data_IF_665053816010
#
_entry.id   IF_665053816010
#
_cell.length_a   1.000
_cell.length_b   1.000
_cell.length_c   1.000
_cell.angle_alpha   90.00
_cell.angle_beta   90.00
_cell.angle_gamma   90.00
#
_symmetry.space_group_name_H-M   'P 1'
#
loop_
_entity.id
_entity.type
_entity.pdbx_description
1 polymer ?
#
# COMPACT_ATOMS: atom_id res chain seq x y z
N UNK A 1 41.85 57.05 45.93
CA UNK A 1 40.74 56.12 45.91
C UNK A 1 40.63 56.07 44.28
N UNK A 2 40.80 55.17 44.29
CA UNK A 2 40.81 53.45 42.70
C UNK A 2 39.60 53.40 43.09
N UNK A 3 38.34 53.72 41.71
CA UNK A 3 37.14 52.95 41.78
C UNK A 3 37.59 52.31 40.52
N UNK A 4 37.67 50.18 41.18
CA UNK A 4 37.30 49.49 40.12
C UNK A 4 35.78 48.94 39.69
N UNK A 5 35.66 49.37 38.07
CA UNK A 5 34.54 49.04 37.82
C UNK A 5 34.19 47.62 37.68
N UNK A 6 33.72 46.92 37.64
CA UNK A 6 33.33 45.29 37.53
C UNK A 6 31.88 45.40 36.44
N UNK A 7 32.89 44.92 35.40
CA UNK A 7 31.94 44.44 34.39
C UNK A 7 31.45 42.73 33.88
N UNK A 8 30.28 42.98 34.30
CA UNK A 8 29.21 41.68 34.67
C UNK A 8 29.31 41.49 32.50
N UNK A 9 29.61 40.32 32.78
CA UNK A 9 29.59 39.89 31.42
C UNK A 9 27.92 39.07 31.41
N UNK A 10 27.12 39.75 30.88
CA UNK A 10 26.03 38.87 29.99
C UNK A 10 26.09 37.76 28.98
N UNK A 11 26.20 36.60 29.99
CA UNK A 11 26.11 35.33 28.74
C UNK A 11 25.20 35.04 28.15
N UNK A 12 24.73 35.78 27.01
CA UNK A 12 23.30 34.96 26.21
C UNK A 12 23.27 33.95 25.89
N UNK A 13 22.09 33.49 26.34
CA UNK A 13 21.66 32.11 26.26
C UNK A 13 21.04 32.17 24.61
N UNK A 14 21.86 31.88 23.87
CA UNK A 14 21.23 31.73 22.28
C UNK A 14 20.19 30.52 22.49
N UNK A 15 19.26 31.44 22.50
CA UNK A 15 17.58 30.37 22.43
C UNK A 15 18.05 30.08 20.65
N UNK A 16 18.22 28.20 21.13
CA UNK A 16 18.32 27.61 19.52
C UNK A 16 16.93 27.74 18.66
N UNK A 17 16.67 29.06 17.76
CA UNK A 17 15.48 29.32 16.69
C UNK A 17 15.83 28.15 16.19
N UNK A 18 15.38 27.56 16.30
CA UNK A 18 15.26 26.36 14.64
C UNK A 18 13.84 26.72 14.15
N UNK A 19 13.89 27.04 13.10
CA UNK A 19 12.87 27.57 12.36
C UNK A 19 11.70 26.75 12.31
N UNK A 20 10.63 26.72 12.41
CA UNK A 20 9.53 26.04 12.42
C UNK A 20 9.39 24.77 10.98
N UNK A 21 9.83 23.46 11.43
CA UNK A 21 9.40 22.81 10.37
C UNK A 21 8.29 22.37 9.43
N UNK A 22 8.66 22.91 8.04
CA UNK A 22 7.83 22.82 7.33
C UNK A 22 7.09 21.30 6.66
N UNK A 23 5.80 21.12 7.03
CA UNK A 23 5.10 19.57 7.02
C UNK A 23 4.15 19.82 6.01
N UNK A 24 4.57 20.35 4.77
CA UNK A 24 3.43 20.94 3.60
C UNK A 24 3.82 19.71 2.57
N UNK A 25 2.92 18.98 1.80
CA UNK A 25 3.01 18.24 0.59
C UNK A 25 2.82 18.51 -0.34
N UNK A 26 3.06 18.18 -1.59
CA UNK A 26 3.29 17.77 -2.84
C UNK A 26 1.51 17.27 -2.76
N UNK A 27 0.54 17.94 -3.85
CA UNK A 27 -0.54 17.42 -4.42
C UNK A 27 -0.40 15.61 -4.51
N UNK A 28 -1.40 14.83 -4.39
CA UNK A 28 -1.89 13.91 -4.62
C UNK A 28 -1.67 13.44 -6.27
N UNK A 29 -1.91 14.15 -7.01
CA UNK A 29 -2.29 14.37 -8.52
C UNK A 29 -0.88 14.77 -9.43
N UNK A 30 0.29 15.26 -8.12
CA UNK A 30 1.53 15.54 -8.66
C UNK A 30 2.45 14.46 -8.26
N UNK A 31 2.08 13.72 -7.24
CA UNK A 31 2.77 12.56 -6.81
C UNK A 31 2.23 11.36 -7.62
N UNK A 32 0.97 11.29 -8.00
CA UNK A 32 0.57 10.18 -9.09
C UNK A 32 1.56 10.34 -10.15
N UNK A 33 1.14 11.46 -10.59
CA UNK A 33 1.86 11.51 -12.11
C UNK A 33 3.45 11.58 -12.07
N UNK A 34 4.39 11.86 -11.35
CA UNK A 34 5.80 11.73 -10.92
C UNK A 34 6.04 9.99 -10.84
N UNK A 35 5.63 9.41 -10.47
CA UNK A 35 5.05 7.74 -10.34
C UNK A 35 5.30 7.20 -11.63
N UNK A 36 5.85 6.17 -11.87
CA UNK A 36 6.68 5.66 -12.90
C UNK A 36 5.75 4.01 -13.02
N UNK A 37 6.46 3.61 -12.81
CA UNK A 37 6.75 2.25 -12.62
C UNK A 37 6.55 1.51 -11.19
N UNK A 38 5.51 0.95 -10.49
CA UNK A 38 5.35 0.90 -9.45
C UNK A 38 5.50 -0.70 -9.43
N UNK A 39 6.06 -1.37 -7.84
CA UNK A 39 6.26 -2.76 -7.88
C UNK A 39 5.58 -2.76 -6.20
N UNK A 40 5.03 -4.28 -6.06
CA UNK A 40 5.10 -4.91 -4.26
C UNK A 40 6.01 -5.89 -4.02
N UNK A 41 6.13 -5.21 -3.08
CA UNK A 41 7.17 -6.36 -1.94
C UNK A 41 6.19 -7.24 -1.66
N UNK A 42 5.32 -8.21 -2.40
CA UNK A 42 4.50 -9.34 -1.62
C UNK A 42 5.07 -10.35 -1.30
N UNK A 43 4.29 -10.98 -0.30
CA UNK A 43 4.29 -11.98 0.26
C UNK A 43 5.82 -12.52 0.97
N UNK A 44 6.02 -10.99 1.84
CA UNK A 44 7.37 -10.50 2.82
C UNK A 44 6.62 -10.14 3.91
N UNK A 45 6.78 -8.62 4.59
CA UNK A 45 6.21 -8.12 5.66
C UNK A 45 4.36 -8.41 5.46
N UNK A 46 3.93 -9.20 4.32
CA UNK A 46 2.36 -9.25 4.23
C UNK A 46 1.77 -10.93 5.00
N UNK A 47 3.21 -11.58 5.38
CA UNK A 47 3.64 -13.33 5.96
C UNK A 47 2.41 -13.00 7.11
N UNK A 48 1.96 -13.92 7.16
CA UNK A 48 0.91 -13.95 8.29
C UNK A 48 0.63 -15.55 9.04
N UNK A 49 0.45 -15.99 10.06
CA UNK A 49 -0.18 -17.36 10.60
C UNK A 49 -1.15 -18.00 9.66
N UNK A 50 -1.68 -18.67 9.45
CA UNK A 50 -2.35 -18.96 8.79
C UNK A 50 -3.33 -20.50 9.05
N UNK A 51 -4.38 -20.85 8.68
CA UNK A 51 -5.18 -22.03 8.35
C UNK A 51 -5.01 -22.74 7.11
N UNK A 52 -4.42 -23.62 7.12
CA UNK A 52 -3.87 -24.43 5.93
C UNK A 52 -4.32 -25.36 5.67
N UNK A 53 -4.52 -26.03 6.95
CA UNK A 53 -4.80 -27.54 7.25
C UNK A 53 -6.43 -27.68 7.12
N UNK A 54 -7.10 -26.56 7.15
CA UNK A 54 -8.17 -26.32 7.27
C UNK A 54 -9.38 -26.91 8.11
N UNK A 55 -8.72 -26.86 9.63
CA UNK A 55 -8.89 -27.26 11.02
C UNK A 55 -10.09 -26.12 11.79
N UNK A 56 -9.75 -24.70 10.93
CA UNK A 56 -10.66 -23.70 11.39
C UNK A 56 -9.73 -23.04 12.63
N UNK A 57 -8.52 -23.27 12.71
CA UNK A 57 -7.49 -22.81 13.72
C UNK A 57 -5.91 -22.28 12.78
N UNK A 58 -5.97 -20.74 13.15
CA UNK A 58 -5.00 -19.80 12.38
C UNK A 58 -3.42 -20.34 13.42
N UNK A 59 -3.04 -21.18 13.24
CA UNK A 59 -1.68 -21.57 13.92
C UNK A 59 -0.50 -22.03 12.85
N UNK A 60 -0.67 -22.07 11.63
CA UNK A 60 0.49 -22.68 10.68
C UNK A 60 1.63 -21.53 10.79
N UNK A 61 1.99 -21.57 11.49
CA UNK A 61 3.25 -20.92 11.78
C UNK A 61 4.60 -21.80 11.88
N UNK A 62 5.51 -21.79 11.57
CA UNK A 62 7.01 -22.11 11.66
C UNK A 62 7.09 -23.19 13.28
N UNK A 63 8.39 -23.99 13.61
CA UNK A 63 7.90 -24.71 14.41
C UNK A 63 8.73 -24.08 16.03
N UNK A 64 9.62 -22.62 15.22
CA UNK A 64 10.15 -21.90 16.01
C UNK A 64 8.87 -20.57 16.88
N UNK A 65 7.72 -20.63 15.96
CA UNK A 65 6.46 -19.92 16.36
C UNK A 65 6.82 -18.52 15.72
N UNK A 66 7.98 -18.26 15.27
CA UNK A 66 8.30 -16.94 14.74
C UNK A 66 7.29 -16.77 13.33
N UNK A 67 6.20 -15.72 13.10
CA UNK A 67 6.18 -15.08 12.18
C UNK A 67 6.86 -14.13 11.65
N UNK A 68 7.95 -14.21 10.20
CA UNK A 68 8.66 -13.33 9.98
C UNK A 68 8.53 -13.10 8.40
N UNK A 69 9.37 -12.24 7.67
CA UNK A 69 9.09 -12.15 6.65
C UNK A 69 9.65 -13.29 5.76
N UNK A 70 10.11 -14.19 6.27
CA UNK A 70 10.59 -15.22 5.43
C UNK A 70 9.55 -16.64 4.91
N UNK A 71 8.59 -16.16 5.97
CA UNK A 71 7.16 -17.74 6.34
C UNK A 71 6.77 -18.28 5.05
N UNK A 72 6.81 -17.54 3.78
CA UNK A 72 6.64 -17.92 2.82
C UNK A 72 7.73 -18.05 1.90
N UNK A 73 8.91 -18.45 2.06
CA UNK A 73 9.68 -18.40 1.50
C UNK A 73 10.14 -17.86 0.95
N UNK A 74 10.20 -16.16 1.03
CA UNK A 74 10.94 -15.27 0.38
C UNK A 74 12.16 -15.09 1.25
N UNK A 75 13.43 -14.78 0.75
CA UNK A 75 14.53 -14.20 1.22
C UNK A 75 14.16 -13.13 2.50
N UNK A 76 15.20 -12.94 3.59
CA UNK A 76 15.67 -11.50 4.17
C UNK A 76 15.43 -10.27 3.19
N UNK A 77 14.66 -9.42 3.11
CA UNK A 77 15.21 -8.28 2.05
C UNK A 77 16.12 -7.36 2.70
N UNK A 78 16.77 -7.00 1.71
CA UNK A 78 18.19 -5.87 1.91
C UNK A 78 17.93 -4.72 0.73
N UNK A 79 18.64 -3.94 1.31
CA UNK A 79 18.77 -2.72 0.10
C UNK A 79 18.69 -2.70 -0.73
N UNK A 80 19.72 -3.56 -1.58
CA UNK A 80 20.35 -4.39 -3.10
C UNK A 80 19.32 -4.74 -3.94
N UNK A 81 18.07 -5.23 -3.24
CA UNK A 81 17.15 -5.28 -4.20
C UNK A 81 16.51 -4.16 -4.66
N UNK A 82 16.03 -2.75 -3.45
CA UNK A 82 15.89 -1.75 -3.88
C UNK A 82 16.33 -0.79 -4.86
N UNK A 83 17.97 -0.95 -5.01
CA UNK A 83 19.16 -0.49 -5.37
C UNK A 83 19.02 -1.15 -7.00
N UNK A 84 18.62 -2.37 -6.56
CA UNK A 84 18.60 -3.19 -8.54
C UNK A 84 17.18 -2.76 -8.88
N UNK A 85 16.08 -2.43 -8.40
CA UNK A 85 14.82 -2.08 -8.83
C UNK A 85 14.71 -0.74 -9.01
N UNK A 86 15.31 -0.22 -8.26
CA UNK A 86 15.81 1.42 -9.08
C UNK A 86 16.51 1.64 -10.75
N UNK A 87 17.40 0.62 -10.26
CA UNK A 87 18.29 0.25 -11.88
C UNK A 87 17.33 0.45 -12.99
N UNK A 88 16.03 -0.68 -12.84
CA UNK A 88 15.41 -0.96 -13.64
C UNK A 88 14.28 0.03 -14.04
N UNK A 89 14.43 0.92 -12.86
CA UNK A 89 13.47 1.79 -13.25
C UNK A 89 12.32 2.09 -12.72
N UNK A 90 12.30 1.04 -11.47
CA UNK A 90 11.29 1.32 -10.49
C UNK A 90 11.20 2.90 -9.77
N UNK A 91 10.45 2.90 -9.79
CA UNK A 91 10.39 4.66 -8.86
C UNK A 91 9.06 4.59 -7.52
N UNK A 92 7.94 3.53 -7.48
CA UNK A 92 7.61 3.72 -6.52
C UNK A 92 7.26 1.94 -6.34
N UNK A 93 6.89 2.18 -4.97
CA UNK A 93 7.12 0.33 -4.15
C UNK A 93 6.01 0.53 -2.99
N UNK A 94 5.02 -0.31 -3.51
CA UNK A 94 3.98 -0.91 -2.15
C UNK A 94 4.80 -1.97 -1.04
N UNK A 95 4.75 -2.00 -0.15
CA UNK A 95 4.70 -2.53 1.04
C UNK A 95 4.17 -3.10 2.00
N UNK A 96 3.40 -4.23 1.53
CA UNK A 96 1.85 -4.95 2.24
C UNK A 96 2.73 -5.11 3.51
N UNK A 97 1.69 -5.00 4.30
CA UNK A 97 2.07 -5.23 5.77
C UNK A 97 0.90 -5.71 6.71
N UNK A 98 1.50 -7.16 6.82
CA UNK A 98 0.35 -7.89 8.28
C UNK A 98 0.65 -7.53 9.63
N UNK A 99 0.20 -7.49 10.11
CA UNK A 99 0.41 -6.59 11.59
C UNK A 99 -0.36 -7.73 12.88
N UNK A 100 -1.31 -8.27 12.36
CA UNK A 100 -1.91 -9.11 13.64
C UNK A 100 -0.93 -10.18 14.32
N UNK A 101 -0.07 -10.53 13.42
CA UNK A 101 0.44 -11.36 14.61
C UNK A 101 1.55 -10.84 15.69
N UNK A 102 1.60 -9.80 15.18
CA UNK A 102 2.66 -8.64 15.86
C UNK A 102 1.98 -7.48 17.13
N UNK A 103 0.32 -8.35 17.38
CA UNK A 103 -0.13 -7.36 17.71
C UNK A 103 -0.26 -7.72 19.44
N UNK A 104 0.11 -6.98 20.41
CA UNK A 104 -0.23 -7.25 21.68
C UNK A 104 -1.87 -7.18 21.93
N UNK A 105 -1.88 -7.63 23.23
CA UNK A 105 -3.47 -8.12 23.35
C UNK A 105 -4.50 -6.38 24.13
N UNK A 106 -5.70 -6.05 23.74
CA UNK A 106 -6.52 -5.15 24.39
C UNK A 106 -5.89 -4.34 25.86
N UNK A 107 -5.93 -3.01 26.26
CA UNK A 107 -6.70 -2.11 25.68
C UNK A 107 -5.68 -1.40 24.43
N UNK A 108 -4.26 -1.64 24.57
CA UNK A 108 -3.07 -1.02 23.86
C UNK A 108 -3.05 -1.45 22.75
N UNK A 109 -3.26 -2.80 22.12
CA UNK A 109 -2.96 -3.59 20.71
C UNK A 109 -1.17 -2.88 20.59
N UNK A 110 0.07 -2.73 21.40
CA UNK A 110 1.02 -2.63 21.18
C UNK A 110 1.60 -3.61 20.41
N UNK A 111 2.13 -2.87 19.27
CA UNK A 111 2.87 -3.54 18.03
C UNK A 111 4.19 -3.56 18.99
N UNK A 112 4.88 -5.09 18.37
CA UNK A 112 5.73 -5.62 18.45
C UNK A 112 7.00 -4.40 18.26
N UNK A 113 7.94 -4.44 19.05
CA UNK A 113 9.22 -3.52 18.92
C UNK A 113 9.85 -3.97 17.76
N UNK A 114 10.17 -5.37 17.59
CA UNK A 114 11.25 -5.74 16.57
C UNK A 114 10.62 -5.58 15.47
N UNK A 115 9.00 -6.07 15.32
CA UNK A 115 8.77 -6.10 14.04
C UNK A 115 8.17 -4.67 13.56
N UNK A 116 7.72 -3.33 14.29
CA UNK A 116 7.88 -2.19 13.74
C UNK A 116 9.52 -1.52 13.35
N UNK A 117 10.44 -2.45 14.07
CA UNK A 117 11.35 -1.53 13.45
C UNK A 117 12.23 -2.27 12.33
N UNK A 118 11.68 -3.66 11.95
CA UNK A 118 11.96 -4.40 10.83
C UNK A 118 11.31 -3.61 9.46
N UNK A 119 9.84 -3.18 10.01
CA UNK A 119 8.87 -2.76 8.74
C UNK A 119 9.84 -1.17 8.61
N UNK A 120 9.90 -0.34 9.51
CA UNK A 120 10.72 1.06 9.65
C UNK A 120 12.01 0.55 8.48
N UNK A 121 13.04 -0.73 8.84
CA UNK A 121 14.21 -0.78 8.11
C UNK A 121 13.97 -0.82 7.02
N UNK A 122 13.11 -1.88 6.35
CA UNK A 122 12.73 -1.90 4.82
C UNK A 122 11.90 -0.83 4.08
N UNK A 123 11.25 -0.18 5.04
CA UNK A 123 10.75 0.77 4.46
C UNK A 123 12.22 2.11 4.13
N UNK A 124 12.74 2.35 4.91
CA UNK A 124 14.16 2.80 4.33
C UNK A 124 14.87 2.45 3.21
N UNK A 125 14.85 1.08 2.83
CA UNK A 125 15.67 0.84 2.27
C UNK A 125 15.10 1.43 0.63
N UNK A 126 14.03 1.69 0.34
CA UNK A 126 13.56 2.10 -0.56
C UNK A 126 13.33 3.99 -0.19
N UNK A 127 13.09 4.41 0.75
CA UNK A 127 12.95 5.67 0.79
C UNK A 127 14.10 6.64 1.11
N UNK A 128 15.24 6.16 1.34
CA UNK A 128 16.80 6.75 1.42
C UNK A 128 17.08 6.48 -0.57
N UNK A 129 16.35 5.83 -1.31
CA UNK A 129 16.68 6.19 -2.65
C UNK A 129 15.67 6.84 -3.35
N UNK A 130 14.91 7.65 -2.68
CA UNK A 130 14.19 8.65 -3.11
C UNK A 130 13.33 8.06 -3.90
N UNK A 131 12.39 6.69 -3.64
CA UNK A 131 11.28 6.10 -4.03
C UNK A 131 10.22 6.44 -3.32
N UNK A 132 8.77 6.25 -3.99
CA UNK A 132 7.47 6.78 -3.00
C UNK A 132 7.42 5.10 -2.43
N UNK A 133 6.97 5.43 -1.53
CA UNK A 133 6.72 3.95 0.20
C UNK A 133 5.15 3.97 -0.10
N UNK A 134 4.36 3.22 -0.54
CA UNK A 134 3.03 2.55 -0.06
C UNK A 134 2.95 1.79 1.08
N UNK A 135 2.80 2.25 2.45
CA UNK A 135 2.59 1.01 3.21
C UNK A 135 1.27 0.67 3.78
N UNK A 136 0.73 -0.52 4.21
CA UNK A 136 -0.71 -0.70 4.62
C UNK A 136 -0.67 -1.65 6.14
N UNK A 137 -2.33 -1.85 5.78
CA UNK A 137 -2.78 -3.19 6.75
C UNK A 137 -3.31 -3.95 5.70
N UNK A 138 -2.37 -5.04 5.67
CA UNK A 138 -2.83 -6.26 4.48
C UNK A 138 -3.66 -7.55 5.08
N UNK A 139 -3.59 -8.53 5.33
CA UNK A 139 -4.41 -9.77 5.85
C UNK A 139 -5.20 -9.52 6.88
N UNK A 140 -4.75 -8.32 7.48
CA UNK A 140 -5.46 -7.91 8.50
C UNK A 140 -7.15 -7.31 8.30
N UNK A 141 -6.93 -7.01 6.38
CA UNK A 141 -8.50 -7.04 5.78
C UNK A 141 -8.04 -8.30 4.96
N UNK A 142 -9.32 -8.06 3.93
CA UNK A 142 -9.69 -9.18 3.42
C UNK A 142 -10.68 -10.32 3.70
N UNK A 143 -11.06 -10.80 2.80
CA UNK A 143 -12.40 -11.89 3.41
C UNK A 143 -11.71 -13.30 3.41
N UNK A 144 -10.26 -13.54 3.28
CA UNK A 144 -9.57 -14.66 3.58
C UNK A 144 -9.65 -15.08 4.75
N UNK A 145 -10.89 -15.87 5.45
CA UNK A 145 -11.20 -16.51 6.94
C UNK A 145 -9.33 -17.30 7.09
N UNK A 146 -8.64 -18.22 6.39
CA UNK A 146 -7.26 -18.81 6.29
C UNK A 146 -6.04 -17.65 6.72
N UNK A 147 -6.09 -16.25 6.80
CA UNK A 147 -5.39 -15.18 7.14
C UNK A 147 -6.26 -14.75 8.21
N UNK A 148 -7.10 -15.20 8.76
CA UNK A 148 -7.60 -14.34 10.01
C UNK A 148 -7.92 -12.96 10.06
N UNK A 149 -8.12 -12.36 9.16
CA UNK A 149 -8.99 -10.84 8.53
C UNK A 149 -9.53 -10.60 9.92
N UNK A 150 -9.14 -9.84 10.63
CA UNK A 150 -9.75 -8.66 11.73
C UNK A 150 -11.05 -7.68 11.55
N UNK A 151 -10.37 -7.10 10.39
CA UNK A 151 -10.90 -6.07 9.84
C UNK A 151 -12.53 -6.27 10.11
N UNK A 152 -12.94 -7.39 9.18
CA UNK A 152 -14.19 -7.63 9.14
C UNK A 152 -15.10 -7.43 10.74
N UNK A 153 -14.52 -8.08 11.64
CA UNK A 153 -15.13 -7.80 12.95
C UNK A 153 -15.76 -6.96 12.66
N UNK A 154 -15.80 -5.70 12.48
CA UNK A 154 -16.48 -4.35 11.82
C UNK A 154 -17.69 -4.71 12.22
N UNK A 155 -18.16 -5.50 10.96
CA UNK A 155 -19.63 -5.42 10.80
C UNK A 155 -20.37 -5.93 12.10
N UNK A 156 -19.48 -6.72 13.02
CA UNK A 156 -20.22 -7.37 14.19
C UNK A 156 -20.11 -6.58 16.02
N UNK A 157 -18.78 -5.56 15.35
CA UNK A 157 -18.55 -4.97 16.56
C UNK A 157 -18.06 -4.08 16.44
N UNK A 158 -18.45 -2.95 15.88
CA UNK A 158 -17.31 -1.70 14.93
C UNK A 158 -16.62 -1.34 16.24
N UNK A 159 -17.06 -0.89 17.56
CA UNK A 159 -16.20 0.01 18.51
C UNK A 159 -15.29 -0.92 19.34
N UNK A 160 -15.22 -2.25 19.18
CA UNK A 160 -14.40 -2.97 19.83
C UNK A 160 -13.32 -2.72 18.46
N UNK A 161 -13.89 -3.04 16.97
CA UNK A 161 -13.27 -2.88 15.79
C UNK A 161 -12.41 -1.56 15.87
N UNK A 162 -13.18 -0.55 15.89
CA UNK A 162 -12.51 0.76 15.96
C UNK A 162 -11.26 0.81 17.28
N UNK A 163 -11.43 0.28 18.26
CA UNK A 163 -10.37 0.84 19.48
C UNK A 163 -9.25 -0.27 18.66
N UNK A 164 -9.59 -1.11 18.32
CA UNK A 164 -7.81 -1.85 17.54
C UNK A 164 -7.35 -1.20 16.65
N UNK A 165 -8.31 -0.99 15.47
CA UNK A 165 -7.94 -0.08 14.69
C UNK A 165 -7.57 1.22 14.58
N UNK A 166 -7.60 1.91 15.52
CA UNK A 166 -7.37 2.92 15.94
C UNK A 166 -5.47 3.22 16.83
N UNK A 167 -5.88 2.19 17.41
CA UNK A 167 -4.80 1.74 18.47
C UNK A 167 -3.36 1.90 17.67
N UNK A 168 -3.96 0.82 16.50
CA UNK A 168 -3.08 0.28 15.71
C UNK A 168 -2.07 1.40 14.58
N UNK A 169 -3.08 1.72 13.91
CA UNK A 169 -2.94 3.47 13.09
C UNK A 169 -2.30 4.53 14.00
N UNK A 170 -2.48 5.05 15.27
CA UNK A 170 -1.69 5.72 15.84
C UNK A 170 -0.11 5.37 16.50
N UNK A 171 0.25 4.23 16.21
CA UNK A 171 1.65 3.88 16.28
C UNK A 171 1.94 4.12 15.03
N UNK A 172 1.24 3.69 13.78
CA UNK A 172 2.26 3.51 12.58
C UNK A 172 2.44 5.20 12.47
N UNK A 173 1.26 5.97 12.92
CA UNK A 173 1.31 7.46 12.15
C UNK A 173 2.33 7.98 13.05
N UNK A 174 2.62 7.63 14.18
CA UNK A 174 3.60 8.36 15.49
C UNK A 174 5.24 8.08 14.86
N UNK A 175 5.10 6.48 14.01
CA UNK A 175 6.63 5.83 13.55
C UNK A 175 7.28 6.75 12.34
N UNK A 176 6.12 7.24 12.41
CA UNK A 176 6.36 7.20 10.20
C UNK A 176 5.81 9.47 10.36
N UNK A 177 5.74 9.88 11.23
CA UNK A 177 5.39 11.52 11.39
C UNK A 177 6.07 12.14 10.90
N UNK A 178 7.56 11.71 10.58
CA UNK A 178 8.50 12.72 10.17
C UNK A 178 9.08 12.48 8.36
N UNK A 179 8.37 11.55 8.17
CA UNK A 179 8.61 10.81 6.65
C UNK A 179 7.83 12.21 5.93
N UNK A 180 8.27 12.39 4.98
CA UNK A 180 7.71 13.18 4.06
C UNK A 180 6.52 12.57 2.74
N UNK A 181 6.13 13.35 2.04
CA UNK A 181 4.91 13.14 0.99
C UNK A 181 5.39 11.92 0.40
N UNK A 182 6.84 11.19 0.26
CA UNK A 182 6.93 10.53 -0.78
C UNK A 182 6.33 8.77 0.63
N UNK A 183 6.45 8.82 1.49
CA UNK A 183 5.68 8.02 2.16
C UNK A 183 4.08 8.14 1.58
N UNK A 184 3.56 7.05 1.33
CA UNK A 184 1.97 6.98 1.22
C UNK A 184 1.30 5.86 2.56
N UNK A 185 0.49 6.49 3.30
CA UNK A 185 -0.57 5.16 3.83
C UNK A 185 -1.41 5.30 3.60
N UNK A 186 -2.41 3.45 2.72
CA UNK A 186 -3.03 2.94 2.54
C UNK A 186 -4.14 2.46 3.59
N UNK A 187 -5.39 2.94 3.60
CA UNK A 187 -6.48 2.41 4.45
C UNK A 187 -6.72 0.78 5.37
N UNK A 188 -6.86 -0.10 4.19
CA UNK A 188 -6.83 -1.64 4.34
C UNK A 188 -6.25 -1.97 2.79
N UNK A 189 -6.17 -3.19 2.85
CA UNK A 189 -5.69 -3.60 1.60
C UNK A 189 -7.50 -4.63 1.62
N UNK A 190 -7.76 -4.73 0.42
CA UNK A 190 -8.91 -5.85 -0.05
C UNK A 190 -10.12 -6.07 1.00
N UNK A 191 -10.57 -4.35 1.40
CA UNK A 191 -11.66 -4.50 2.38
C UNK A 191 -13.22 -4.63 1.50
N UNK A 192 -14.21 -5.17 1.96
CA UNK A 192 -15.57 -5.43 1.53
C UNK A 192 -16.47 -6.10 2.96
N UNK A 193 -17.72 -6.39 2.45
CA UNK A 193 -19.15 -6.60 3.94
C UNK A 193 -19.84 -7.25 3.10
N UNK A 194 -19.66 -8.29 2.44
CA UNK A 194 -20.68 -8.80 1.49
C UNK A 194 -21.50 -9.92 2.10
N UNK A 195 -21.06 -10.05 3.66
CA UNK A 195 -22.21 -10.79 4.14
C UNK A 195 -23.17 -9.74 4.51
N UNK A 196 -23.38 -8.26 4.78
CA UNK A 196 -24.13 -7.13 5.36
C UNK A 196 -25.04 -6.92 3.88
N UNK A 197 -26.56 -6.37 4.04
CA UNK A 197 -26.85 -5.48 2.83
C UNK A 197 -25.82 -4.62 2.15
N UNK A 198 -26.02 -4.54 0.89
CA UNK A 198 -25.30 -3.77 0.22
C UNK A 198 -24.84 -2.38 0.85
N UNK A 199 -26.06 -2.03 1.18
CA UNK A 199 -25.91 -0.36 1.46
C UNK A 199 -25.59 -0.34 2.80
N UNK A 200 -25.92 -1.15 3.46
CA UNK A 200 -24.86 -1.32 4.88
C UNK A 200 -23.39 -1.78 4.77
N UNK A 201 -23.43 -2.23 3.81
CA UNK A 201 -21.84 -2.66 3.75
C UNK A 201 -21.09 -1.73 2.93
N UNK A 202 -21.67 -0.81 2.30
CA UNK A 202 -20.66 0.48 1.47
C UNK A 202 -20.78 1.31 2.10
N UNK A 203 -21.53 1.50 3.77
CA UNK A 203 -21.84 2.62 4.63
C UNK A 203 -21.06 2.76 5.45
N UNK A 204 -20.69 1.19 6.00
CA UNK A 204 -19.27 0.78 6.79
C UNK A 204 -18.32 0.92 6.06
N UNK A 205 -17.88 0.76 5.05
CA UNK A 205 -16.36 0.39 4.49
C UNK A 205 -16.32 2.49 4.03
N UNK A 206 -17.18 3.20 3.69
CA UNK A 206 -17.20 4.99 3.68
C UNK A 206 -16.58 5.37 5.13
N UNK A 207 -17.38 4.88 6.28
CA UNK A 207 -16.96 4.98 7.67
C UNK A 207 -15.92 4.58 8.30
N UNK A 208 -15.16 3.26 7.75
CA UNK A 208 -13.65 3.29 8.44
C UNK A 208 -12.73 4.31 7.40
N UNK A 209 -12.97 4.14 6.35
CA UNK A 209 -12.07 5.13 5.51
C UNK A 209 -11.92 6.45 5.84
N UNK A 210 -13.66 6.97 6.34
CA UNK A 210 -13.70 8.44 7.02
C UNK A 210 -12.50 8.26 8.42
N UNK A 211 -12.88 7.42 9.07
CA UNK A 211 -12.01 7.03 10.10
C UNK A 211 -10.65 6.93 10.27
N UNK A 212 -9.94 6.55 9.16
CA UNK A 212 -8.43 6.10 8.85
C UNK A 212 -8.02 7.90 8.17
N UNK A 213 -9.12 8.65 7.52
CA UNK A 213 -8.43 10.23 7.65
C UNK A 213 -8.17 10.80 8.16
N UNK A 214 -9.45 11.06 9.40
CA UNK A 214 -9.51 11.73 10.43
C UNK A 214 -8.46 11.18 10.94
N UNK A 215 -8.18 10.45 12.17
CA UNK A 215 -7.13 9.80 12.16
C UNK A 215 -5.33 10.01 11.80
N UNK A 216 -5.92 9.73 10.69
CA UNK A 216 -3.88 10.12 10.30
C UNK A 216 -3.67 11.69 10.40
N UNK A 217 -5.04 12.25 9.73
CA UNK A 217 -4.87 13.80 10.04
C UNK A 217 -4.52 14.46 11.14
N UNK A 218 -5.81 13.81 11.81
CA UNK A 218 -5.39 14.24 13.94
C UNK A 218 -3.69 14.02 14.31
N UNK A 219 -3.10 13.36 13.69
CA UNK A 219 -1.40 12.82 14.36
C UNK A 219 -0.65 13.99 13.79
N UNK A 220 -0.98 14.60 13.08
CA UNK A 220 -0.06 16.04 12.61
C UNK A 220 0.81 15.59 11.73
N UNK A 221 2.36 16.35 12.37
CA UNK A 221 3.38 16.63 11.27
C UNK A 221 3.29 16.34 9.86
N UNK A 222 3.99 15.50 8.82
CA UNK A 222 3.95 15.05 7.70
C UNK A 222 2.37 14.53 7.67
N UNK A 223 1.73 13.99 8.50
CA UNK A 223 0.17 12.66 8.23
C UNK A 223 -0.79 13.88 8.05
N UNK A 224 -0.56 15.20 8.75
CA UNK A 224 -1.78 16.14 8.64
C UNK A 224 -1.90 16.63 6.57
N UNK A 225 -0.93 16.47 5.96
CA UNK A 225 -1.00 17.07 4.45
C UNK A 225 -0.58 15.73 3.71
N UNK A 226 -0.22 14.85 4.06
CA UNK A 226 0.72 14.00 3.30
C UNK A 226 -0.32 13.10 2.06
N UNK A 227 -0.05 12.37 1.19
CA UNK A 227 -1.23 12.08 0.26
C UNK A 227 -1.79 10.54 0.87
N UNK A 228 -2.93 9.95 1.18
CA UNK A 228 -3.58 9.18 1.89
C UNK A 228 -4.13 8.18 0.47
N UNK A 229 -3.92 7.16 0.58
CA UNK A 229 -4.59 5.59 -0.71
C UNK A 229 -5.73 5.23 0.49
N UNK A 230 -6.82 5.43 -0.41
CA UNK A 230 -8.06 5.13 0.29
C UNK A 230 -9.04 3.58 -0.55
N UNK A 231 -8.54 2.95 0.11
CA UNK A 231 -9.25 1.45 -0.79
C UNK A 231 -10.66 1.44 -0.86
N UNK A 232 -10.57 1.05 -2.47
CA UNK A 232 -12.09 0.82 -2.98
C UNK A 232 -12.67 -0.20 -2.26
N UNK A 233 -14.61 -0.71 -2.42
CA UNK A 233 -14.81 -1.53 -2.47
C UNK A 233 -14.20 -3.12 -2.67
N UNK A 234 -13.75 -3.52 -2.06
CA UNK A 234 -12.90 -4.82 -2.16
C UNK A 234 -11.86 -4.34 -3.25
N UNK A 235 -11.59 -3.22 -3.65
CA UNK A 235 -10.85 -2.75 -4.47
C UNK A 235 -11.20 -3.39 -6.15
N UNK A 236 -12.52 -3.77 -6.10
CA UNK A 236 -12.39 -4.14 -7.30
C UNK A 236 -13.23 -2.47 -7.67
N UNK A 237 -13.08 -2.45 -8.99
CA UNK A 237 -13.13 -1.28 -10.47
C UNK A 237 -14.51 -1.51 -9.93
N UNK A 238 -15.64 -2.28 -10.38
CA UNK A 238 -17.18 -1.91 -10.87
C UNK A 238 -17.45 -1.89 -9.25
N UNK A 239 -17.49 -2.20 -8.31
CA UNK A 239 -17.97 -2.30 -7.46
C UNK A 239 -17.93 -0.84 -6.30
N UNK A 240 -16.29 -0.59 -6.87
CA UNK A 240 -15.83 0.56 -6.30
C UNK A 240 -16.54 1.82 -7.10
N UNK A 241 -16.84 2.11 -8.56
CA UNK A 241 -17.16 2.87 -9.02
C UNK A 241 -19.03 2.95 -9.02
N UNK A 242 -19.61 1.84 -7.62
CA UNK A 242 -20.83 2.49 -7.66
C UNK A 242 -21.12 2.78 -6.90
N UNK A 243 -22.17 3.98 -6.85
CA UNK A 243 -22.38 5.45 -6.48
C UNK A 243 -23.08 4.98 -4.70
N UNK A 244 -22.58 3.89 -4.49
CA UNK A 244 -22.95 3.72 -2.51
C UNK A 244 -21.16 4.11 -2.39
N UNK A 245 -20.32 3.78 -3.16
CA UNK A 245 -19.18 3.75 -2.71
C UNK A 245 -18.81 5.39 -2.45
N UNK A 246 -18.20 6.16 -1.53
CA UNK A 246 -17.52 7.37 -1.20
C UNK A 246 -16.30 7.79 -0.77
N UNK A 247 -15.70 8.70 -1.13
CA UNK A 247 -14.18 8.91 -0.65
C UNK A 247 -14.44 9.85 0.46
N UNK A 248 -13.99 9.27 1.39
CA UNK A 248 -13.88 10.07 2.63
C UNK A 248 -13.57 11.65 2.27
N UNK A 249 -14.40 12.78 3.53
CA UNK A 249 -13.73 13.94 3.45
C UNK A 249 -12.33 13.89 4.30
N UNK A 250 -11.49 14.96 3.44
CA UNK A 250 -10.15 15.28 4.08
C UNK A 250 -10.14 16.84 3.73
N UNK A 251 -9.43 17.27 5.05
CA UNK A 251 -8.99 19.14 4.91
C UNK A 251 -7.90 18.97 4.48
N UNK A 252 -7.10 18.06 3.54
CA UNK A 252 -5.49 18.55 2.86
C UNK A 252 -6.25 18.09 1.71
N UNK A 253 -7.37 18.16 1.08
CA UNK A 253 -7.66 17.22 0.16
C UNK A 253 -6.45 16.73 -1.11
N UNK A 254 -6.19 15.42 -0.20
CA UNK A 254 -5.03 14.78 -0.30
C UNK A 254 -5.20 13.26 -0.19
N UNK A 255 -6.06 12.62 -1.35
CA UNK A 255 -6.73 11.39 -1.25
C UNK A 255 -6.25 11.31 -3.09
N UNK A 256 -5.91 9.71 -2.71
CA UNK A 256 -5.63 8.76 -3.52
C UNK A 256 -6.47 7.43 -3.61
N UNK A 257 -7.10 7.31 -4.62
CA UNK A 257 -8.01 5.75 -4.95
C UNK A 257 -7.17 4.84 -5.11
N UNK A 258 -7.43 3.62 -4.38
CA UNK A 258 -7.01 2.52 -4.35
C UNK A 258 -7.89 1.44 -5.18
N UNK A 259 -7.18 0.65 -6.71
CA UNK A 259 -7.94 -0.49 -6.59
C UNK A 259 -7.34 -1.65 -7.11
N UNK A 260 -7.08 -2.81 -7.19
CA UNK A 260 -6.45 -3.84 -7.99
C UNK A 260 -7.42 -4.25 -9.09
N UNK A 261 -6.46 -4.85 -10.11
CA UNK A 261 -7.18 -5.35 -11.25
C UNK A 261 -6.37 -6.62 -11.58
N UNK A 262 -6.72 -7.91 -11.86
CA UNK A 262 -6.72 -9.37 -11.72
C UNK A 262 -7.61 -9.63 -12.91
N UNK A 263 -8.04 -8.66 -13.76
CA UNK A 263 -9.10 -9.25 -14.92
C UNK A 263 -8.57 -9.68 -16.45
N UNK A 264 -8.45 -10.73 -17.28
CA UNK A 264 -9.45 -11.60 -16.87
C UNK A 264 -8.91 -12.78 -15.71
N UNK A 265 -10.20 -13.02 -14.69
CA UNK A 265 -9.34 -13.71 -13.42
C UNK A 265 -8.76 -15.44 -13.91
N UNK A 266 -9.59 -16.13 -14.90
CA UNK A 266 -9.39 -17.58 -15.80
C UNK A 266 -7.57 -16.68 -16.21
N UNK A 267 -6.96 -15.96 -16.72
CA UNK A 267 -5.39 -15.85 -16.80
C UNK A 267 -4.65 -15.54 -15.67
N UNK A 268 -5.33 -14.19 -14.63
CA UNK A 268 -4.31 -13.91 -13.72
C UNK A 268 -4.28 -14.50 -12.65
N UNK A 269 -5.45 -15.27 -11.64
CA UNK A 269 -5.76 -15.93 -10.66
C UNK A 269 -5.44 -17.93 -10.75
N UNK A 270 -6.54 -18.33 -11.41
CA UNK A 270 -6.70 -19.65 -11.80
C UNK A 270 -6.34 -20.63 -12.84
N UNK A 271 -5.29 -19.96 -13.62
CA UNK A 271 -4.72 -19.97 -14.97
C UNK A 271 -5.20 -21.08 -15.38
N UNK A 272 -6.97 -20.89 -16.13
CA UNK A 272 -7.61 -21.38 -16.79
C UNK A 272 -7.41 -21.17 -18.74
N UNK A 273 -7.05 -20.29 -18.59
CA UNK A 273 -6.57 -18.59 -19.42
C UNK A 273 -5.39 -18.89 -20.10
N UNK A 274 -4.60 -19.88 -20.81
CA UNK A 274 -2.98 -19.45 -21.00
C UNK A 274 -2.60 -18.46 -22.17
N UNK A 275 -3.37 -17.46 -22.48
CA UNK A 275 -2.80 -16.55 -23.17
C UNK A 275 -3.85 -15.27 -23.43
N UNK A 276 -3.43 -14.62 -23.57
CA UNK A 276 -3.59 -13.12 -23.15
C UNK A 276 -3.29 -12.01 -24.74
N UNK A 277 -4.43 -11.44 -24.97
CA UNK A 277 -4.35 -10.11 -25.89
C UNK A 277 -5.02 -10.40 -27.57
N UNK A 278 -6.07 -10.79 -27.31
CA UNK A 278 -7.30 -11.05 -27.73
C UNK A 278 -7.61 -9.32 -28.19
N UNK A 279 -8.01 -9.15 -29.09
CA UNK A 279 -9.07 -8.15 -29.31
C UNK A 279 -10.12 -7.87 -27.79
N UNK A 280 -11.14 -8.82 -27.83
CA UNK A 280 -11.99 -9.00 -26.77
C UNK A 280 -11.11 -8.60 -25.04
N UNK A 281 -9.79 -9.10 -25.07
CA UNK A 281 -9.02 -8.64 -23.85
C UNK A 281 -8.91 -7.20 -23.72
N UNK A 282 -8.04 -6.93 -24.90
CA UNK A 282 -7.90 -5.51 -25.00
C UNK A 282 -9.26 -4.34 -24.77
N UNK A 283 -9.94 -4.96 -25.23
CA UNK A 283 -11.41 -3.92 -24.97
C UNK A 283 -11.98 -4.15 -23.62
N UNK A 284 -11.88 -5.17 -22.98
CA UNK A 284 -12.38 -5.64 -21.46
C UNK A 284 -11.19 -4.25 -20.66
N UNK A 285 -9.95 -4.35 -20.61
CA UNK A 285 -9.14 -3.44 -20.44
C UNK A 285 -9.57 -2.29 -20.32
N UNK A 286 -9.60 -1.72 -21.54
CA UNK A 286 -10.05 -0.61 -21.87
C UNK A 286 -10.74 0.05 -21.35
N UNK A 287 -12.22 -0.66 -21.28
CA UNK A 287 -13.70 -0.95 -21.06
C UNK A 287 -13.40 -0.19 -19.11
N UNK A 288 -12.60 -0.93 -18.17
CA UNK A 288 -12.39 -1.49 -16.76
C UNK A 288 -11.83 0.14 -16.74
N UNK A 289 -10.51 0.46 -17.44
CA UNK A 289 -9.83 2.05 -17.58
C UNK A 289 -10.68 3.09 -17.72
N UNK A 290 -11.64 3.10 -18.97
CA UNK A 290 -12.42 4.18 -18.59
C UNK A 290 -12.94 4.61 -17.95
N UNK A 291 -13.96 3.66 -17.33
CA UNK A 291 -14.70 3.20 -15.86
C UNK A 291 -14.00 3.93 -15.25
N UNK A 292 -12.94 3.69 -14.39
CA UNK A 292 -12.43 4.80 -13.67
C UNK A 292 -11.94 6.00 -14.07
N UNK A 293 -11.47 6.22 -15.12
CA UNK A 293 -11.25 7.94 -15.77
C UNK A 293 -12.64 8.45 -15.64
N UNK A 294 -13.78 7.98 -15.83
CA UNK A 294 -14.58 8.83 -16.10
C UNK A 294 -15.60 9.16 -14.57
N UNK A 295 -15.64 7.95 -13.60
CA UNK A 295 -15.70 8.21 -12.14
C UNK A 295 -14.86 9.00 -11.41
N UNK A 296 -13.58 8.80 -11.52
CA UNK A 296 -12.61 9.72 -10.67
C UNK A 296 -11.94 10.18 -11.13
N UNK A 297 -10.79 9.64 -12.19
CA UNK A 297 -9.80 10.85 -12.81
C UNK A 297 -10.39 12.07 -13.17
N UNK A 298 -11.21 11.79 -14.12
CA UNK A 298 -11.65 13.41 -14.72
C UNK A 298 -12.49 14.06 -13.88
N UNK A 299 -12.95 13.55 -12.72
CA UNK A 299 -13.08 14.47 -11.44
C UNK A 299 -11.78 15.21 -10.54
N UNK A 300 -10.90 14.35 -10.90
CA UNK A 300 -9.64 15.04 -10.13
C UNK A 300 -9.26 14.51 -8.97
N UNK A 301 -9.63 13.13 -8.94
CA UNK A 301 -9.65 12.29 -8.08
C UNK A 301 -7.74 11.12 -8.75
N UNK A 302 -6.94 11.30 -8.25
CA UNK A 302 -6.02 10.50 -8.61
C UNK A 302 -6.13 8.81 -8.28
N UNK A 303 -6.00 8.30 -9.23
CA UNK A 303 -6.25 6.53 -8.76
C UNK A 303 -4.72 5.58 -9.02
N UNK A 304 -4.86 5.11 -8.26
CA UNK A 304 -3.71 3.84 -8.64
C UNK A 304 -4.26 2.65 -8.49
N UNK A 305 -3.88 1.92 -9.09
CA UNK A 305 -3.87 -0.09 -9.27
C UNK A 305 -2.76 -0.11 -8.23
N UNK A 306 -3.35 -0.43 -7.34
CA UNK A 306 -2.46 -0.88 -6.41
C UNK A 306 -1.34 -2.27 -6.76
N UNK A 307 -2.41 -3.17 -7.39
CA UNK A 307 -1.64 -4.74 -7.83
C UNK A 307 -2.59 -4.97 -8.99
N UNK A 308 -2.00 -5.54 -9.53
CA UNK A 308 -1.97 -6.07 -11.03
C UNK A 308 -0.82 -7.27 -10.95
N UNK A 309 -1.32 -8.32 -12.06
CA UNK A 309 -0.44 -9.40 -12.11
C UNK A 309 -1.19 -10.76 -13.06
N UNK A 310 -0.38 -11.66 -13.04
CA UNK A 310 -0.69 -12.53 -13.98
C UNK A 310 -0.19 -14.01 -13.41
N UNK A 311 -1.10 -14.97 -13.35
CA UNK A 311 -0.57 -16.54 -12.93
C UNK A 311 0.78 -17.00 -13.96
N UNK A 312 1.41 -17.59 -12.74
CA UNK A 312 3.28 -17.99 -13.62
C UNK A 312 2.72 -19.17 -14.34
N UNK A 313 1.39 -19.80 -14.24
CA UNK A 313 1.58 -20.55 -15.36
C UNK A 313 1.24 -20.15 -16.94
N UNK A 314 0.55 -19.37 -16.63
CA UNK A 314 0.16 -18.43 -18.35
C UNK A 314 1.79 -18.51 -18.95
N UNK A 315 1.52 -18.56 -20.20
CA UNK A 315 2.42 -18.35 -21.33
C UNK A 315 3.01 -16.92 -21.47
N UNK A 316 5.01 -17.34 -21.55
CA UNK A 316 5.24 -15.72 -21.34
C UNK A 316 5.49 -14.89 -21.74
N UNK A 317 5.06 -14.94 -22.83
CA UNK A 317 4.86 -13.63 -24.39
C UNK A 317 3.47 -13.28 -23.90
N UNK A 318 2.54 -13.68 -23.23
CA UNK A 318 1.41 -13.15 -22.57
C UNK A 318 1.35 -12.65 -21.71
N UNK A 319 2.62 -13.18 -20.59
CA UNK A 319 2.40 -12.34 -19.43
C UNK A 319 3.00 -10.51 -19.63
N UNK A 320 4.24 -11.05 -20.75
CA UNK A 320 4.49 -9.32 -21.27
C UNK A 320 3.88 -8.28 -21.66
N UNK A 321 2.81 -9.07 -22.16
CA UNK A 321 1.89 -8.36 -23.18
C UNK A 321 0.96 -7.80 -22.26
N UNK A 322 0.42 -8.30 -20.99
CA UNK A 322 -0.99 -8.30 -20.31
C UNK A 322 -0.04 -6.56 -19.46
N UNK A 323 0.78 -7.23 -19.14
CA UNK A 323 1.69 -6.63 -17.98
C UNK A 323 1.77 -4.92 -18.31
N UNK A 324 2.22 -5.02 -20.04
CA UNK A 324 2.80 -4.18 -20.39
C UNK A 324 1.41 -2.81 -21.35
N UNK A 325 0.22 -3.76 -21.59
CA UNK A 325 -0.64 -3.14 -22.24
C UNK A 325 -1.68 -2.48 -20.30
N UNK A 326 -2.18 -3.15 -19.68
CA UNK A 326 -2.06 -2.63 -18.44
C UNK A 326 -1.46 -1.64 -18.16
N UNK A 327 0.15 -1.65 -17.58
CA UNK A 327 1.23 -0.58 -17.53
C UNK A 327 0.71 1.01 -18.61
N UNK A 328 0.85 0.81 -19.64
CA UNK A 328 0.51 1.55 -20.83
C UNK A 328 -0.78 2.07 -20.75
N UNK A 329 -1.65 1.39 -20.67
CA UNK A 329 -3.40 1.59 -21.02
C UNK A 329 -3.55 2.64 -19.37
N UNK A 330 -3.51 2.31 -18.85
CA UNK A 330 -3.24 3.57 -17.34
C UNK A 330 -2.59 4.59 -17.08
N UNK A 331 -0.89 4.49 -17.44
CA UNK A 331 -0.11 5.86 -17.63
C UNK A 331 -0.93 6.43 -18.92
N UNK A 332 -1.32 6.05 -20.00
CA UNK A 332 -1.83 7.20 -20.81
C UNK A 332 -3.20 7.74 -20.21
N UNK A 333 -4.17 7.34 -19.03
CA UNK A 333 -5.39 7.91 -18.29
C UNK A 333 -4.47 8.41 -17.23
N UNK A 334 -3.42 8.77 -16.86
CA UNK A 334 -3.23 9.44 -15.70
C UNK A 334 -3.31 8.77 -14.31
N UNK A 335 -3.31 6.81 -14.72
CA UNK A 335 -3.53 6.09 -13.55
C UNK A 335 -1.89 5.48 -13.69
N UNK A 336 -1.66 5.39 -12.29
CA UNK A 336 -0.75 4.44 -12.22
C UNK A 336 -0.73 3.02 -11.41
N UNK A 337 0.43 2.17 -12.27
CA UNK A 337 -0.05 0.84 -11.35
C UNK A 337 1.43 0.01 -11.41
N UNK A 338 0.83 -0.97 -9.62
CA UNK A 338 1.81 -1.16 -8.84
C UNK A 338 1.77 -3.42 -9.32
N UNK A 339 2.69 -3.59 -10.20
CA UNK A 339 3.10 -4.91 -10.37
C UNK A 339 2.94 -5.84 -8.80
N UNK A 340 2.19 -6.75 -8.70
CA UNK A 340 1.77 -7.48 -7.91
C UNK A 340 3.53 -8.74 -8.01
N UNK A 341 4.26 -8.83 -6.65
CA UNK A 341 5.34 -9.51 -7.31
C UNK A 341 5.61 -10.22 -6.05
N UNK A 342 5.40 -11.75 -5.47
CA UNK A 342 5.47 -12.65 -4.36
C UNK A 342 6.53 -13.31 -4.59
N UNK A 343 7.64 -13.29 -5.44
CA UNK A 343 8.93 -14.08 -5.67
C UNK A 343 8.91 -14.79 -6.70
N UNK A 344 7.78 -14.36 -7.48
CA UNK A 344 7.71 -15.59 -8.35
C UNK A 344 8.02 -14.93 -9.93
N UNK A 345 8.23 -13.33 -10.19
CA UNK A 345 8.38 -12.55 -11.41
C UNK A 345 9.71 -11.97 -11.14
N UNK A 346 10.23 -11.59 -9.76
CA UNK A 346 11.58 -10.94 -9.74
C UNK A 346 12.41 -11.92 -8.84
N UNK A 347 13.20 -12.54 -9.18
CA UNK A 347 14.12 -13.10 -8.25
C UNK A 347 14.78 -12.27 -7.24
N UNK A 348 14.53 -12.25 -6.20
CA UNK A 348 14.94 -11.54 -5.00
C UNK A 348 16.77 -11.45 -4.63
N UNK A 349 17.08 -13.08 -4.38
CA UNK A 349 18.47 -13.01 -4.48
C UNK A 349 19.48 -12.80 -5.50
N UNK A 350 19.05 -13.39 -6.48
CA UNK A 350 20.23 -12.79 -7.74
C UNK A 350 19.99 -11.42 -8.91
N UNK A 351 18.79 -10.82 -8.19
CA UNK A 351 18.23 -9.35 -8.51
C UNK A 351 18.38 -9.33 -10.03
N UNK A 352 17.15 -10.58 -10.93
CA UNK A 352 16.90 -10.80 -12.26
C UNK A 352 15.36 -11.19 -12.49
N UNK A 353 14.55 -10.40 -13.29
CA UNK A 353 13.26 -11.02 -13.64
C UNK A 353 13.33 -12.21 -14.48
N UNK A 354 11.96 -12.99 -13.81
CA UNK A 354 12.27 -14.67 -14.01
C UNK A 354 11.23 -14.35 -15.90
N UNK A 355 10.65 -13.27 -15.99
CA UNK A 355 10.15 -13.24 -17.04
C UNK A 355 10.66 -12.50 -18.06
N UNK A 356 11.18 -13.09 -19.10
CA UNK A 356 12.25 -12.12 -20.09
C UNK A 356 11.52 -11.27 -21.00
N UNK A 357 11.73 -10.11 -20.83
CA UNK A 357 11.64 -9.01 -21.38
C UNK A 357 10.50 -7.77 -20.78
N UNK A 358 10.03 -8.15 -19.88
CA UNK A 358 9.46 -7.76 -19.16
C UNK A 358 9.31 -6.21 -18.54
N UNK A 359 11.01 -6.07 -18.59
CA UNK A 359 10.93 -4.85 -17.75
C UNK A 359 11.07 -3.87 -18.71
N UNK A 360 12.27 -4.70 -19.99
CA UNK A 360 11.88 -3.47 -21.15
C UNK A 360 10.36 -3.17 -21.48
N UNK A 361 9.56 -3.98 -21.50
CA UNK A 361 7.85 -3.59 -22.12
C UNK A 361 7.29 -2.57 -20.68
N UNK A 362 7.86 -2.71 -20.08
CA UNK A 362 6.83 -1.64 -18.88
C UNK A 362 8.06 -0.42 -18.71
N UNK A 363 9.21 -0.33 -19.16
CA UNK A 363 10.16 0.78 -19.33
C UNK A 363 9.13 1.72 -20.59
N UNK A 364 9.06 0.82 -21.70
CA UNK A 364 8.58 1.37 -22.70
C UNK A 364 6.96 1.90 -22.40
N UNK A 365 6.01 1.00 -21.55
CA UNK A 365 5.20 1.64 -21.67
C UNK A 365 4.41 3.13 -20.65
N UNK A 366 5.80 3.26 -20.06
CA UNK A 366 5.76 4.86 -19.46
C UNK A 366 6.67 5.24 -20.04
N UNK A 367 7.17 5.37 -21.05
CA UNK A 367 8.34 6.07 -21.66
C UNK A 367 9.42 6.33 -21.06
N UNK A 368 10.57 5.36 -20.23
CA UNK A 368 11.39 5.14 -20.16
C UNK A 368 12.58 4.62 -20.87
#
# INVERSE_FOLDING_TARGET
AAVMAAAMLFTSCGADTTEPKDYSSRSSAEIVSDMKIGWNLGNTLDVCAADRDGDGIINDVPENGIVDETLWGNPMTDSSLFEALKADGINAVRIPITWRDHLGDAPDYKVDEDWMNRVKEVVNYAYDLDMYVIINIHHDGGDDSKFGAWVRSASEDYDKFSEKYNALWKQICAEFSEYDDRLIMESANEIGFDALPQDDAYALLNKINQQFVDLVRASGGYNATRPLLIAGYWTDIAKTCDSRYQLPADPANNLILSVHYYTPWEFCIINKKMTWGSEADVKELERNMNKLKENFVDKGVPVIIGEYGFNNGVQPESKVKFASAVSKTCYDMGIRTFLWDNGEVYDRTNHVWRVEGLIEALRESVGL
#
